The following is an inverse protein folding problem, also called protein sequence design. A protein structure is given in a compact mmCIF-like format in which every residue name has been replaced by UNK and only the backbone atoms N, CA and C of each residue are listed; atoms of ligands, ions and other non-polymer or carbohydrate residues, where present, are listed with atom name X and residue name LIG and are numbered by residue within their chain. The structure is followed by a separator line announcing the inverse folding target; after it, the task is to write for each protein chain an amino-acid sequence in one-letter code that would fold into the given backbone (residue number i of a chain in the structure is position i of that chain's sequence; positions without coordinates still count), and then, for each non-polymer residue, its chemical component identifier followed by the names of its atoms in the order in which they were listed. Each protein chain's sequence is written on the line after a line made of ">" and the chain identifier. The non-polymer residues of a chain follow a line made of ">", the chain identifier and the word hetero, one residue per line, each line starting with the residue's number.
data_IF_307932537075
#
_entry.id   IF_307932537075
#
_cell.length_a   1.000
_cell.length_b   1.000
_cell.length_c   1.000
_cell.angle_alpha   90.00
_cell.angle_beta   90.00
_cell.angle_gamma   90.00
#
_symmetry.space_group_name_H-M   'P 1'
#
loop_
_entity.id
_entity.type
_entity.pdbx_description
1 polymer ?
#
# COMPACT_ATOMS: atom_id res chain seq x y z
N UNK A 1 -35.87 -13.21 3.90
CA UNK A 1 -34.54 -12.90 3.35
C UNK A 1 -34.13 -14.01 2.75
N UNK A 2 -33.14 -13.84 1.52
CA UNK A 2 -32.31 -14.43 1.19
C UNK A 2 -31.35 -14.79 1.89
N UNK A 3 -30.67 -16.29 2.23
CA UNK A 3 -29.47 -16.63 2.57
C UNK A 3 -28.34 -16.00 2.25
N UNK A 4 -27.49 -15.77 3.19
CA UNK A 4 -26.65 -14.96 2.81
C UNK A 4 -25.48 -15.58 1.36
N UNK A 5 -25.40 -17.12 1.18
CA UNK A 5 -25.23 -18.08 0.15
C UNK A 5 -25.88 -17.16 -1.25
N UNK A 6 -27.33 -17.19 -1.10
CA UNK A 6 -28.07 -17.27 -2.08
C UNK A 6 -27.84 -15.69 -2.94
N UNK A 7 -27.15 -14.70 -1.43
CA UNK A 7 -26.83 -13.30 -2.14
C UNK A 7 -25.94 -13.00 -2.43
N UNK A 8 -24.80 -14.06 -2.08
CA UNK A 8 -23.25 -14.62 -2.50
C UNK A 8 -23.23 -14.98 -3.93
N UNK A 9 -24.42 -15.40 -4.75
CA UNK A 9 -24.15 -16.80 -5.93
C UNK A 9 -24.06 -15.45 -6.52
N UNK A 10 -24.56 -14.54 -7.05
CA UNK A 10 -24.29 -13.66 -8.17
C UNK A 10 -23.02 -13.12 -8.31
N UNK A 11 -22.44 -13.23 -7.59
CA UNK A 11 -20.75 -12.89 -7.18
C UNK A 11 -20.32 -14.34 -7.66
N UNK A 12 -20.26 -14.75 -7.41
CA UNK A 12 -19.91 -16.15 -7.40
C UNK A 12 -19.56 -16.81 -8.71
N UNK A 13 -20.91 -16.92 -9.53
CA UNK A 13 -21.11 -16.89 -10.67
C UNK A 13 -20.11 -15.93 -11.96
N UNK A 14 -20.19 -14.98 -11.42
CA UNK A 14 -19.34 -14.31 -12.28
C UNK A 14 -17.46 -14.55 -12.15
N UNK A 15 -17.33 -15.49 -11.39
CA UNK A 15 -15.71 -15.40 -11.13
C UNK A 15 -15.15 -16.14 -11.98
N UNK A 16 -14.05 -15.67 -12.62
CA UNK A 16 -13.25 -16.17 -14.13
C UNK A 16 -12.73 -17.46 -13.43
N UNK A 17 -13.48 -18.81 -14.27
CA UNK A 17 -12.69 -20.11 -14.14
C UNK A 17 -13.06 -20.71 -12.61
N UNK A 18 -14.34 -20.05 -12.13
CA UNK A 18 -15.07 -21.03 -11.29
C UNK A 18 -15.44 -22.35 -11.32
N UNK A 19 -15.73 -22.70 -12.61
CA UNK A 19 -16.03 -24.60 -12.57
C UNK A 19 -14.73 -24.83 -13.42
N UNK A 20 -13.54 -24.33 -13.66
CA UNK A 20 -12.37 -24.74 -14.18
C UNK A 20 -11.85 -26.25 -13.90
N UNK A 21 -11.91 -26.90 -14.33
CA UNK A 21 -11.41 -28.39 -13.74
C UNK A 21 -9.79 -28.40 -14.61
N UNK A 22 -8.77 -29.04 -14.09
CA UNK A 22 -7.59 -29.64 -14.42
C UNK A 22 -6.84 -30.90 -14.34
N UNK A 23 -6.15 -31.48 -15.15
CA UNK A 23 -5.62 -32.76 -15.00
C UNK A 23 -4.56 -32.57 -14.04
N UNK A 24 -4.76 -34.17 -13.10
CA UNK A 24 -3.41 -33.91 -12.14
C UNK A 24 -3.12 -35.43 -12.24
N UNK A 25 -1.87 -35.98 -11.38
CA UNK A 25 -1.91 -37.28 -11.61
C UNK A 25 -2.47 -38.41 -11.36
N UNK A 26 -4.10 -37.90 -11.01
CA UNK A 26 -5.10 -38.64 -10.05
C UNK A 26 -6.43 -38.53 -10.98
N UNK A 27 -6.23 -38.10 -12.11
CA UNK A 27 -7.01 -37.65 -13.07
C UNK A 27 -7.76 -36.10 -13.21
N UNK A 28 -8.72 -36.07 -13.93
CA UNK A 28 -9.73 -34.49 -14.28
C UNK A 28 -10.06 -34.54 -12.42
N UNK A 29 -9.62 -33.02 -12.39
CA UNK A 29 -10.48 -32.40 -10.96
C UNK A 29 -10.82 -31.10 -11.33
N UNK A 30 -11.85 -30.72 -10.27
CA UNK A 30 -12.39 -29.42 -10.75
C UNK A 30 -11.14 -28.11 -9.32
N UNK A 31 -10.92 -26.98 -10.03
CA UNK A 31 -10.01 -25.89 -9.39
C UNK A 31 -10.78 -25.38 -8.29
N UNK A 32 -10.42 -25.38 -7.28
CA UNK A 32 -11.10 -25.10 -5.57
C UNK A 32 -10.12 -23.92 -5.30
N UNK A 33 -10.17 -22.61 -5.42
CA UNK A 33 -9.27 -21.56 -5.19
C UNK A 33 -9.83 -21.63 -3.85
N UNK A 34 -9.05 -21.52 -2.82
CA UNK A 34 -9.03 -20.73 -1.09
C UNK A 34 -8.01 -19.88 -0.89
N UNK A 35 -6.80 -19.45 -1.81
CA UNK A 35 -6.34 -18.33 -1.30
C UNK A 35 -6.33 -17.51 -1.87
N UNK A 36 -7.62 -16.66 -1.03
CA UNK A 36 -7.70 -14.83 -1.34
C UNK A 36 -6.80 -14.37 -0.36
N UNK A 37 -6.25 -14.62 0.13
CA UNK A 37 -4.85 -13.57 0.76
C UNK A 37 -3.93 -13.43 -0.12
N UNK A 38 -3.53 -14.18 -0.84
CA UNK A 38 -2.60 -14.17 -1.49
C UNK A 38 -2.55 -13.47 -2.77
N UNK A 39 -3.85 -13.85 -3.63
CA UNK A 39 -4.79 -12.77 -4.72
C UNK A 39 -6.24 -12.93 -5.05
N UNK A 40 -7.02 -12.24 -5.35
CA UNK A 40 -7.96 -12.34 -5.94
C UNK A 40 -8.15 -13.03 -7.18
N UNK A 41 -9.55 -13.25 -7.52
CA UNK A 41 -9.55 -13.84 -8.85
C UNK A 41 -10.05 -12.67 -9.90
N UNK A 42 -10.14 -13.09 -11.51
CA UNK A 42 -10.64 -12.06 -12.45
C UNK A 42 -12.01 -12.15 -12.04
N UNK A 43 -13.02 -11.00 -12.41
CA UNK A 43 -14.00 -10.91 -12.18
C UNK A 43 -14.80 -10.29 -13.61
N UNK A 44 -15.87 -11.09 -14.07
CA UNK A 44 -16.23 -10.97 -15.62
C UNK A 44 -17.12 -9.63 -15.98
N UNK A 45 -17.94 -8.86 -14.55
CA UNK A 45 -18.38 -7.82 -15.54
C UNK A 45 -17.12 -6.50 -15.01
N UNK A 46 -16.02 -6.64 -14.23
CA UNK A 46 -14.69 -5.81 -14.71
C UNK A 46 -14.30 -6.20 -16.24
N UNK A 47 -13.47 -7.04 -16.51
CA UNK A 47 -13.01 -7.33 -17.69
C UNK A 47 -13.92 -7.04 -18.61
N UNK A 48 -14.98 -7.19 -18.55
CA UNK A 48 -15.86 -6.41 -19.96
C UNK A 48 -16.20 -5.11 -20.06
N UNK A 49 -16.01 -4.48 -18.60
CA UNK A 49 -16.11 -2.75 -18.49
C UNK A 49 -14.68 -2.55 -18.97
N UNK A 50 -13.51 -3.02 -18.66
CA UNK A 50 -11.96 -2.90 -19.14
C UNK A 50 -12.00 -3.43 -20.53
N UNK A 51 -12.75 -3.92 -21.68
CA UNK A 51 -12.56 -4.54 -22.47
C UNK A 51 -13.71 -3.21 -23.46
N UNK A 52 -15.04 -3.43 -22.86
CA UNK A 52 -15.60 -2.65 -23.58
C UNK A 52 -15.99 -1.34 -23.96
N UNK A 53 -15.80 -1.08 -22.23
CA UNK A 53 -16.46 0.91 -22.23
C UNK A 53 -14.61 1.41 -21.98
N UNK A 54 -13.76 0.97 -21.87
CA UNK A 54 -12.08 1.32 -21.37
C UNK A 54 -11.71 1.25 -23.05
N UNK A 55 -11.31 0.02 -23.20
CA UNK A 55 -10.84 -0.25 -24.39
C UNK A 55 -10.53 0.30 -25.38
N UNK A 56 -11.30 1.05 -26.64
CA UNK A 56 -12.14 1.34 -27.18
C UNK A 56 -11.08 2.89 -27.06
N UNK A 57 -11.20 3.26 -25.88
CA UNK A 57 -10.72 4.81 -25.78
C UNK A 57 -8.84 4.74 -25.22
N UNK A 58 -8.48 3.28 -25.29
CA UNK A 58 -7.24 2.92 -24.48
C UNK A 58 -6.22 4.12 -25.65
N UNK A 59 -5.52 4.79 -24.33
CA UNK A 59 -4.58 6.11 -25.35
C UNK A 59 -3.61 6.39 -23.87
N UNK A 60 -2.80 7.79 -24.25
CA UNK A 60 -1.42 8.05 -23.06
C UNK A 60 -2.68 8.69 -22.08
N UNK A 61 -2.26 8.86 -20.74
CA UNK A 61 -2.92 9.54 -19.85
C UNK A 61 -2.35 10.98 -19.65
N UNK A 62 -1.56 11.54 -20.40
CA UNK A 62 -0.90 12.65 -19.87
C UNK A 62 -1.30 13.92 -20.93
N UNK A 63 -2.20 13.63 -21.54
CA UNK A 63 -2.92 14.34 -22.57
C UNK A 63 -4.22 14.93 -22.89
N UNK A 64 -4.81 15.84 -23.03
CA UNK A 64 -6.17 16.28 -22.97
C UNK A 64 -6.28 16.77 -24.47
N UNK A 65 -5.38 16.65 -25.35
CA UNK A 65 -5.42 17.68 -26.53
C UNK A 65 -6.37 16.22 -28.08
N UNK A 66 -6.85 15.10 -27.27
CA UNK A 66 -7.31 14.00 -27.45
C UNK A 66 -8.08 13.51 -27.66
N UNK A 67 -9.54 12.68 -27.62
CA UNK A 67 -10.50 12.33 -26.95
C UNK A 67 -10.43 11.35 -26.49
N UNK A 68 -9.87 10.36 -26.74
CA UNK A 68 -8.96 9.09 -26.09
C UNK A 68 -7.91 9.63 -24.98
N UNK A 69 -7.28 10.30 -24.82
CA UNK A 69 -6.37 10.71 -24.02
C UNK A 69 -7.22 11.63 -22.91
N UNK A 70 -7.77 12.25 -23.18
CA UNK A 70 -8.70 13.64 -22.74
C UNK A 70 -9.90 11.83 -21.76
N UNK A 71 -10.44 11.32 -22.69
CA UNK A 71 -11.15 10.26 -21.75
C UNK A 71 -10.54 9.30 -20.67
N UNK A 72 -9.20 8.96 -20.86
CA UNK A 72 -8.06 8.04 -20.18
C UNK A 72 -7.81 8.93 -19.09
N UNK A 73 -7.65 9.98 -19.29
CA UNK A 73 -6.97 10.61 -18.76
C UNK A 73 -7.91 11.24 -17.34
N UNK A 74 -9.38 11.62 -17.47
CA UNK A 74 -10.70 11.50 -16.59
C UNK A 74 -10.69 10.49 -16.05
N UNK A 75 -10.85 9.16 -16.79
CA UNK A 75 -10.52 7.78 -16.03
C UNK A 75 -9.69 7.50 -14.67
N UNK A 76 -8.87 7.95 -15.09
CA UNK A 76 -7.75 8.01 -14.28
C UNK A 76 -7.81 8.65 -12.88
N UNK A 77 -7.64 9.68 -12.90
CA UNK A 77 -8.19 10.88 -12.20
C UNK A 77 -9.44 10.35 -11.38
N UNK A 78 -10.84 9.94 -11.52
CA UNK A 78 -12.12 9.48 -10.76
C UNK A 78 -11.73 8.17 -10.26
N UNK A 79 -10.92 7.20 -10.91
CA UNK A 79 -10.35 6.20 -10.18
C UNK A 79 -9.64 6.46 -8.89
N UNK A 80 -8.74 7.37 -8.86
CA UNK A 80 -8.02 8.08 -8.02
C UNK A 80 -8.43 8.33 -6.79
N UNK A 81 -9.84 9.07 -7.58
CA UNK A 81 -10.71 10.11 -6.56
C UNK A 81 -11.63 9.06 -5.36
N UNK A 82 -11.99 7.62 -6.16
CA UNK A 82 -12.91 6.53 -5.52
C UNK A 82 -12.14 6.17 -4.90
N UNK A 83 -10.60 5.92 -5.07
CA UNK A 83 -9.98 5.04 -3.96
C UNK A 83 -9.97 5.98 -2.61
N UNK A 84 -9.44 7.29 -2.73
CA UNK A 84 -9.13 8.60 -2.19
C UNK A 84 -10.63 8.36 -1.22
N UNK A 85 -11.38 8.50 -1.68
CA UNK A 85 -13.05 8.14 -1.07
C UNK A 85 -13.24 6.89 0.36
N UNK A 86 -12.78 5.82 -0.50
CA UNK A 86 -13.22 4.79 0.10
C UNK A 86 -11.96 4.29 1.11
N UNK A 87 -10.63 5.23 1.38
CA UNK A 87 -10.11 5.24 2.70
C UNK A 87 -10.06 6.45 4.04
N UNK A 88 -11.00 7.54 3.58
CA UNK A 88 -10.90 8.56 4.23
C UNK A 88 -10.32 9.13 3.95
N UNK A 89 -9.16 9.47 2.65
CA UNK A 89 -8.21 10.31 2.66
C UNK A 89 -8.81 11.92 2.40
N UNK A 90 -7.85 12.79 2.62
CA UNK A 90 -8.15 13.87 2.25
C UNK A 90 -7.34 14.79 1.28
N UNK A 91 -7.44 16.15 0.95
CA UNK A 91 -6.77 16.82 0.54
C UNK A 91 -5.32 17.04 0.55
N UNK A 92 -4.86 16.76 2.04
CA UNK A 92 -3.71 17.06 1.80
C UNK A 92 -2.82 15.40 1.55
N UNK A 93 -3.85 14.22 1.17
CA UNK A 93 -3.24 12.64 0.79
C UNK A 93 -2.58 12.68 -0.78
N UNK A 94 -1.60 12.63 -0.72
CA UNK A 94 -1.40 12.03 -2.38
C UNK A 94 -1.52 10.61 -2.10
N UNK A 95 -1.77 10.31 -3.29
CA UNK A 95 -2.32 8.80 -4.19
C UNK A 95 -1.12 8.47 -5.30
N UNK A 96 -0.50 7.64 -4.88
CA UNK A 96 0.45 7.11 -5.78
C UNK A 96 0.22 5.17 -6.05
N UNK A 97 0.42 4.96 -7.57
CA UNK A 97 0.13 3.90 -8.22
C UNK A 97 1.92 3.15 -8.52
N UNK A 98 1.91 2.16 -8.31
CA UNK A 98 2.97 1.67 -8.78
C UNK A 98 3.40 0.21 -8.54
N UNK A 99 4.32 -0.12 -9.72
CA UNK A 99 4.58 -1.74 -9.68
C UNK A 99 3.06 -2.89 -9.48
N UNK A 100 3.51 -4.18 -9.14
CA UNK A 100 2.57 -5.22 -9.05
C UNK A 100 1.91 -4.90 -7.80
N UNK A 101 1.98 -4.50 -7.11
CA UNK A 101 1.10 -4.67 -5.74
C UNK A 101 2.10 -3.81 -4.38
N UNK A 102 1.63 -4.01 -2.71
CA UNK A 102 2.50 -3.16 -1.66
C UNK A 102 4.14 -3.10 -2.26
N UNK A 103 4.93 -4.45 -2.18
CA UNK A 103 6.09 -4.26 -2.33
C UNK A 103 6.50 -3.28 -2.86
N UNK A 104 5.94 -3.56 -4.01
CA UNK A 104 6.39 -1.81 -5.09
C UNK A 104 6.40 -0.29 -4.31
N UNK A 105 5.49 -0.29 -3.96
CA UNK A 105 4.54 1.20 -3.65
C UNK A 105 5.87 1.49 -2.56
N UNK A 106 5.53 0.60 -1.14
CA UNK A 106 7.05 0.54 0.36
C UNK A 106 8.41 1.05 -0.32
N UNK A 107 8.71 0.16 -1.00
CA UNK A 107 10.03 0.60 -1.84
C UNK A 107 10.01 1.93 -2.82
N UNK A 108 9.16 2.35 -2.97
CA UNK A 108 9.01 3.58 -3.79
C UNK A 108 8.98 4.76 -2.50
N UNK A 109 7.74 4.48 -1.60
CA UNK A 109 7.64 5.33 -0.51
C UNK A 109 9.06 5.54 0.10
N UNK A 110 9.90 4.87 0.14
CA UNK A 110 11.28 4.55 1.49
C UNK A 110 12.23 5.56 0.38
N UNK A 111 12.67 5.49 -1.11
CA UNK A 111 12.79 6.02 -1.86
C UNK A 111 12.78 7.26 -1.96
N UNK A 112 10.76 7.92 -1.91
CA UNK A 112 10.40 9.08 -1.53
C UNK A 112 10.93 10.29 -0.49
N UNK A 113 11.30 9.36 0.62
CA UNK A 113 11.59 9.59 2.18
C UNK A 113 13.41 9.60 1.85
N UNK A 114 13.77 9.30 1.25
CA UNK A 114 15.07 9.43 0.95
C UNK A 114 15.89 8.51 2.22
N UNK A 115 15.57 7.25 1.62
CA UNK A 115 15.86 5.99 3.42
C UNK A 115 16.92 4.93 2.39
N UNK A 116 16.78 4.98 1.11
CA UNK A 116 17.36 3.65 0.05
C UNK A 116 18.76 4.52 -0.36
N UNK A 117 19.84 3.52 0.19
CA UNK A 117 20.96 3.80 -0.61
C UNK A 117 21.12 2.71 -1.02
N UNK A 118 22.07 2.96 -2.58
CA UNK A 118 22.82 1.73 -3.25
C UNK A 118 23.29 1.07 -1.98
N UNK A 119 23.64 -0.28 -2.41
CA UNK A 119 24.47 -1.48 -1.88
C UNK A 119 25.96 -1.16 -2.47
N UNK A 120 26.55 -0.48 -3.43
CA UNK A 120 27.33 -0.28 -3.92
C UNK A 120 28.05 1.37 -3.10
N UNK A 121 27.09 1.89 -2.52
CA UNK A 121 27.25 2.84 -2.10
C UNK A 121 27.19 2.96 -0.45
N UNK A 122 26.68 2.07 0.00
CA UNK A 122 26.97 1.66 1.49
C UNK A 122 28.11 1.95 2.50
N UNK A 123 28.95 1.81 2.14
CA UNK A 123 30.20 1.50 2.74
C UNK A 123 30.34 2.69 2.32
N UNK A 124 30.08 4.02 1.29
CA UNK A 124 30.72 5.59 0.83
C UNK A 124 30.30 6.19 2.11
N UNK A 125 28.96 6.02 2.75
CA UNK A 125 27.32 6.60 3.25
C UNK A 125 27.71 6.65 4.34
N UNK A 126 27.86 7.27 5.13
CA UNK A 126 28.09 7.89 6.84
C UNK A 126 27.11 8.69 6.70
N UNK A 127 25.75 8.27 7.98
CA UNK A 127 24.86 8.43 8.36
C UNK A 127 24.97 9.15 10.04
N UNK A 128 24.70 10.52 10.31
CA UNK A 128 25.00 10.57 11.83
C UNK A 128 23.30 10.18 12.72
N UNK A 129 23.75 9.59 13.64
CA UNK A 129 22.70 8.84 14.88
C UNK A 129 21.51 9.34 14.86
N UNK A 130 21.43 10.84 15.04
CA UNK A 130 20.56 12.06 15.12
C UNK A 130 19.60 12.36 14.40
N UNK A 131 20.36 12.22 12.52
CA UNK A 131 19.08 11.89 11.82
C UNK A 131 18.48 10.75 11.26
N UNK A 132 19.06 9.49 11.47
CA UNK A 132 19.22 8.16 11.13
C UNK A 132 18.02 7.86 11.52
N UNK A 133 16.94 7.54 10.74
CA UNK A 133 15.56 6.93 11.01
C UNK A 133 15.87 5.78 12.48
N UNK A 134 14.70 5.59 12.95
CA UNK A 134 14.16 3.71 13.64
C UNK A 134 13.25 3.88 13.08
N UNK A 135 12.28 2.63 12.91
CA UNK A 135 11.25 1.96 12.22
C UNK A 135 11.19 0.69 13.33
N UNK A 136 9.77 0.99 14.11
CA UNK A 136 9.04 0.20 14.60
C UNK A 136 8.36 -0.77 13.56
N UNK A 137 8.48 -2.50 14.10
CA UNK A 137 7.68 -3.06 13.41
C UNK A 137 7.03 -4.54 14.34
N UNK A 138 6.22 -4.58 14.01
CA UNK A 138 5.15 -6.10 14.56
C UNK A 138 5.96 -7.28 14.25
N UNK A 139 5.94 -8.29 15.32
CA UNK A 139 6.67 -9.73 14.83
C UNK A 139 5.54 -10.31 13.73
N UNK A 140 4.62 -9.91 13.48
CA UNK A 140 3.46 -10.27 12.18
C UNK A 140 3.63 -9.91 10.80
N UNK A 141 4.71 -8.49 10.57
CA UNK A 141 4.66 -8.25 9.40
C UNK A 141 4.85 -9.44 8.23
N UNK A 142 4.10 -8.98 7.14
CA UNK A 142 4.56 -9.92 5.52
C UNK A 142 6.22 -9.26 5.54
N UNK A 143 7.37 -10.12 5.32
CA UNK A 143 8.53 -9.78 4.57
C UNK A 143 8.77 -8.63 3.75
N UNK A 144 7.41 -8.48 2.97
CA UNK A 144 8.14 -7.02 2.14
C UNK A 144 7.61 -5.81 3.23
N UNK A 145 7.51 -5.90 4.40
CA UNK A 145 7.02 -4.70 5.24
C UNK A 145 7.99 -4.66 6.26
N UNK A 146 8.81 -5.64 6.85
CA UNK A 146 9.81 -5.91 7.33
C UNK A 146 11.03 -6.05 6.14
N UNK A 147 11.77 -7.05 5.90
CA UNK A 147 12.69 -6.96 4.76
C UNK A 147 13.26 -5.44 3.86
N UNK A 148 12.12 -5.05 3.64
CA UNK A 148 12.23 -3.88 2.54
C UNK A 148 12.85 -2.64 4.15
N UNK A 149 12.13 -2.46 5.11
CA UNK A 149 13.31 -1.68 6.19
C UNK A 149 14.79 -2.13 6.27
N UNK A 150 14.74 -3.25 6.64
CA UNK A 150 16.16 -3.69 6.74
C UNK A 150 16.76 -3.26 5.30
N UNK A 151 16.37 -3.12 4.38
CA UNK A 151 17.26 -2.54 3.33
C UNK A 151 17.07 -0.70 3.42
N UNK A 152 17.00 -0.42 3.99
CA UNK A 152 17.28 1.19 4.16
C UNK A 152 18.43 0.93 5.21
N UNK A 153 18.46 2.74 5.07
CA UNK A 153 19.38 3.56 6.55
C UNK A 153 18.49 3.07 7.80
N UNK A 154 17.96 3.05 7.95
CA UNK A 154 16.97 3.16 9.81
C UNK A 154 17.47 1.87 10.04
N UNK A 155 17.53 1.84 11.72
CA UNK A 155 17.69 1.10 12.55
C UNK A 155 15.91 0.24 13.17
N UNK A 156 15.88 -0.75 12.80
CA UNK A 156 14.62 -1.48 12.72
C UNK A 156 14.38 -2.05 14.07
N UNK A 157 13.47 -2.07 14.26
CA UNK A 157 13.01 -2.75 16.05
C UNK A 157 11.57 -3.13 16.12
N UNK A 158 12.11 -5.09 16.29
CA UNK A 158 10.67 -5.46 16.29
C UNK A 158 9.87 -5.37 17.77
N UNK A 159 9.10 -4.65 18.25
CA UNK A 159 8.16 -4.54 19.18
C UNK A 159 7.42 -6.05 20.01
N UNK A 160 8.08 -6.67 20.64
CA UNK A 160 7.15 -7.63 20.87
C UNK A 160 5.49 -7.77 20.86
N UNK A 161 4.99 -9.04 20.76
CA UNK A 161 3.51 -9.11 21.00
C UNK A 161 3.37 -9.48 22.87
N UNK A 162 2.22 -9.59 23.28
CA UNK A 162 1.60 -9.80 24.21
C UNK A 162 1.45 -11.50 24.01
N UNK A 163 0.36 -12.06 25.29
CA UNK A 163 0.44 -13.18 25.45
C UNK A 163 -0.92 -14.15 24.56
N UNK A 164 -1.97 -12.94 23.90
CA UNK A 164 -2.40 -13.26 23.01
C UNK A 164 -2.07 -12.85 21.69
N UNK A 165 -0.65 -12.81 21.28
CA UNK A 165 -0.19 -12.42 20.53
C UNK A 165 -0.02 -10.88 19.51
N UNK A 166 -0.81 -10.03 20.07
CA UNK A 166 -0.75 -8.75 20.13
C UNK A 166 0.18 -7.99 20.25
N UNK A 167 0.73 -6.73 19.11
CA UNK A 167 1.41 -5.86 19.53
C UNK A 167 0.88 -5.19 20.87
N UNK A 168 2.20 -5.06 21.91
CA UNK A 168 1.65 -4.83 23.21
C UNK A 168 2.11 -3.00 22.84
N UNK A 169 0.73 -2.52 23.50
CA UNK A 169 1.01 -1.04 23.10
C UNK A 169 1.88 -0.28 24.25
N UNK A 170 1.56 -0.92 25.46
CA UNK A 170 2.89 -0.16 27.02
C UNK A 170 4.36 -0.88 26.52
N UNK A 171 4.66 -2.06 25.76
CA UNK A 171 5.73 -1.78 25.19
C UNK A 171 6.01 -1.07 24.19
N UNK A 172 5.77 -1.17 23.17
CA UNK A 172 5.65 -0.52 22.21
C UNK A 172 6.15 1.27 22.76
N UNK A 173 5.42 1.72 23.97
CA UNK A 173 5.69 3.10 24.15
C UNK A 173 7.09 3.24 25.39
N UNK A 174 7.76 1.96 25.81
CA UNK A 174 8.72 1.50 26.29
C UNK A 174 10.02 2.08 25.49
N UNK A 175 9.67 1.20 23.94
CA UNK A 175 10.76 0.91 23.04
C UNK A 175 10.57 2.18 22.57
N UNK A 176 9.87 3.70 22.14
CA UNK A 176 9.83 5.09 21.46
C UNK A 176 10.25 5.49 23.12
N UNK A 177 10.66 5.70 23.78
CA UNK A 177 11.01 6.51 25.12
C UNK A 177 12.64 5.96 25.30
N UNK A 178 12.87 4.65 24.79
CA UNK A 178 14.16 4.71 24.75
C UNK A 178 15.28 5.19 23.64
N UNK A 179 14.52 5.94 22.59
CA UNK A 179 15.08 6.03 21.42
C UNK A 179 14.57 7.57 21.51
N UNK A 180 14.02 8.11 22.44
CA UNK A 180 13.57 9.81 22.46
C UNK A 180 14.51 10.48 21.98
N UNK A 181 15.82 10.43 21.85
CA UNK A 181 16.76 11.26 20.94
C UNK A 181 16.53 11.26 19.45
N UNK A 182 15.85 10.28 19.38
CA UNK A 182 15.81 10.00 17.44
C UNK A 182 14.60 10.87 16.86
N UNK A 183 15.50 11.77 15.77
CA UNK A 183 14.78 12.71 15.20
C UNK A 183 13.49 12.50 14.71
N UNK A 184 13.58 11.03 14.06
CA UNK A 184 12.92 10.28 12.95
C UNK A 184 12.23 8.99 13.39
N UNK A 185 11.16 9.05 13.41
CA UNK A 185 10.44 7.79 14.49
C UNK A 185 9.28 7.31 13.47
N UNK A 186 9.95 6.02 13.36
CA UNK A 186 8.34 6.00 12.37
C UNK A 186 7.67 4.28 12.84
N UNK A 187 6.54 3.75 13.03
CA UNK A 187 5.92 2.74 12.78
C UNK A 187 4.83 2.43 11.82
N UNK A 188 5.72 1.31 11.32
CA UNK A 188 5.37 0.80 10.13
C UNK A 188 4.82 -0.83 10.22
N UNK A 189 3.41 -1.01 10.39
CA UNK A 189 2.77 -2.21 11.26
C UNK A 189 1.88 -2.67 10.14
N UNK A 190 1.34 -4.27 9.88
CA UNK A 190 0.53 -4.58 9.34
C UNK A 190 -0.96 -4.49 9.96
N UNK A 191 -2.10 -3.62 9.30
CA UNK A 191 -3.57 -4.21 10.21
C UNK A 191 -3.59 -5.29 10.27
N UNK A 192 -3.06 -6.43 9.94
CA UNK A 192 -3.63 -7.81 9.68
C UNK A 192 -2.52 -8.78 10.02
N UNK A 193 -2.62 -9.94 10.25
CA UNK A 193 -1.79 -10.69 10.23
C UNK A 193 -2.00 -11.40 8.84
N UNK A 194 -1.02 -11.49 7.51
CA UNK A 194 -2.08 -12.58 6.33
C UNK A 194 -1.53 -14.15 7.19
N UNK A 195 -1.38 -14.39 7.99
CA UNK A 195 -1.03 -15.99 8.33
C UNK A 195 -1.82 -16.43 9.61
N UNK A 196 -2.35 -15.20 10.56
CA UNK A 196 -3.30 -15.58 12.02
C UNK A 196 -4.73 -15.02 11.52
N UNK A 197 -5.19 -13.77 10.51
CA UNK A 197 -5.73 -12.77 10.83
C UNK A 197 -6.07 -12.05 11.94
N UNK A 198 -5.46 -12.11 12.93
CA UNK A 198 -5.19 -11.39 14.01
C UNK A 198 -4.82 -9.69 13.16
N UNK A 199 -5.64 -9.02 14.04
CA UNK A 199 -5.50 -6.98 13.63
C UNK A 199 -4.94 -6.82 14.59
N UNK A 200 -3.90 -5.63 13.93
CA UNK A 200 -3.79 -4.96 15.11
C UNK A 200 -4.08 -3.84 15.53
N UNK A 201 -3.97 -3.43 16.45
CA UNK A 201 -4.41 -1.96 16.78
C UNK A 201 -3.79 -0.23 16.42
N UNK A 202 -3.84 -0.34 14.93
CA UNK A 202 -3.15 0.53 14.22
C UNK A 202 -3.46 1.94 14.82
N UNK A 203 -4.38 2.14 14.79
CA UNK A 203 -4.79 3.43 15.50
C UNK A 203 -4.62 3.99 16.75
N UNK A 204 -4.36 3.14 17.86
CA UNK A 204 -3.86 3.26 19.13
C UNK A 204 -2.19 3.44 18.89
N UNK A 205 -1.22 2.34 18.20
CA UNK A 205 -0.40 2.88 18.23
C UNK A 205 0.05 4.26 17.42
N UNK A 206 -0.94 4.58 16.37
CA UNK A 206 -0.71 6.36 16.18
C UNK A 206 -0.88 6.82 16.86
N UNK A 207 -1.60 6.91 17.56
CA UNK A 207 -1.87 7.94 18.77
C UNK A 207 -0.51 7.71 19.62
N UNK A 208 0.20 6.83 20.27
CA UNK A 208 1.46 6.66 20.74
C UNK A 208 1.90 7.03 19.99
N UNK A 209 2.45 6.96 18.69
CA UNK A 209 3.72 7.47 18.08
C UNK A 209 3.79 9.03 18.00
N UNK A 210 2.25 9.46 17.93
CA UNK A 210 2.54 10.87 17.69
C UNK A 210 2.54 11.54 18.55
N UNK A 211 2.41 11.30 19.96
CA UNK A 211 2.87 11.98 21.10
C UNK A 211 4.65 11.95 21.38
N UNK A 212 4.98 11.68 20.72
CA UNK A 212 6.86 11.46 20.37
C UNK A 212 7.14 12.01 18.38
N UNK A 213 6.12 12.37 18.10
CA UNK A 213 6.43 13.73 16.71
C UNK A 213 7.08 12.48 15.70
N UNK A 214 6.62 11.36 15.75
CA UNK A 214 6.38 10.14 15.14
C UNK A 214 5.79 10.34 13.82
N UNK A 215 5.83 8.90 12.95
CA UNK A 215 4.85 8.84 11.96
C UNK A 215 4.47 7.65 12.08
N UNK A 216 2.81 7.12 11.38
CA UNK A 216 2.55 6.02 11.67
C UNK A 216 2.33 5.65 10.15
N UNK A 217 2.68 4.44 9.47
CA UNK A 217 2.47 3.60 8.74
C UNK A 217 1.85 2.27 8.90
N UNK A 218 0.66 2.13 7.85
CA UNK A 218 -0.22 0.91 7.80
C UNK A 218 -0.18 0.36 6.18
N UNK A 219 0.22 -1.53 6.78
CA UNK A 219 0.08 -2.09 5.45
C UNK A 219 -1.34 -2.91 5.79
N UNK A 220 -2.07 -2.31 4.75
CA UNK A 220 -3.62 -2.98 4.25
C UNK A 220 -3.54 -3.99 3.29
N UNK A 221 -2.28 -4.95 2.92
CA UNK A 221 -1.77 -5.60 1.92
C UNK A 221 -3.39 -7.00 1.79
N UNK A 222 -3.37 -7.36 3.22
CA UNK A 222 -3.86 -8.54 2.93
C UNK A 222 -5.30 -8.45 3.22
N UNK A 223 -5.93 -7.29 4.71
CA UNK A 223 -7.18 -7.45 4.29
C UNK A 223 -7.65 -5.54 4.05
N UNK A 224 -7.71 -5.47 3.33
CA UNK A 224 -8.15 -4.10 2.77
C UNK A 224 -9.51 -4.55 1.83
N UNK A 225 -9.94 -5.95 1.01
CA UNK A 225 -10.88 -6.29 0.48
C UNK A 225 -11.59 -6.60 1.69
N UNK A 226 -11.63 -6.49 3.07
CA UNK A 226 -12.28 -6.91 4.08
C UNK A 226 -12.71 -6.12 5.46
N UNK A 227 -12.02 -4.92 5.26
CA UNK A 227 -12.26 -4.02 6.15
C UNK A 227 -12.69 -2.83 5.69
N UNK A 228 -13.04 -1.63 6.55
CA UNK A 228 -12.79 -0.26 6.46
C UNK A 228 -11.84 0.31 6.76
N UNK A 229 -11.37 0.78 5.76
CA UNK A 229 -9.88 1.87 5.89
C UNK A 229 -10.20 3.50 6.01
N UNK A 230 -9.98 3.89 7.23
CA UNK A 230 -9.85 5.20 8.07
C UNK A 230 -8.75 5.85 8.11
N UNK A 231 -8.41 6.65 7.40
CA UNK A 231 -6.95 7.23 7.53
C UNK A 231 -7.14 8.56 8.34
N UNK A 232 -8.58 9.63 8.75
CA UNK A 232 -8.29 9.83 9.37
C UNK A 232 -9.46 10.02 10.18
N UNK A 233 -9.44 9.25 11.58
CA UNK A 233 -10.78 9.22 12.12
C UNK A 233 -10.72 10.51 12.89
N UNK A 234 -12.15 10.32 13.27
CA UNK A 234 -12.62 11.95 14.18
C UNK A 234 -11.80 11.70 15.86
N UNK A 235 -11.02 10.72 16.13
CA UNK A 235 -10.30 10.37 17.16
C UNK A 235 -9.42 11.43 17.01
N UNK A 236 -8.94 12.22 17.69
CA UNK A 236 -7.69 12.90 17.64
C UNK A 236 -6.07 12.10 18.02
N UNK A 237 -5.24 12.28 16.97
CA UNK A 237 -4.17 12.01 16.77
C UNK A 237 -3.89 10.27 16.42
N UNK A 238 -5.04 9.41 16.29
CA UNK A 238 -5.29 8.48 15.56
C UNK A 238 -5.35 8.39 14.19
N UNK A 239 -4.82 9.49 13.33
CA UNK A 239 -4.34 9.59 11.49
C UNK A 239 -3.56 8.62 11.55
N UNK A 240 -3.58 8.61 10.06
CA UNK A 240 -2.78 7.14 9.42
C UNK A 240 -1.78 8.27 8.64
N UNK A 241 -0.14 8.43 8.52
CA UNK A 241 0.57 9.07 7.80
C UNK A 241 0.26 8.53 6.41
N UNK A 242 0.53 7.09 6.67
CA UNK A 242 0.56 6.63 5.27
C UNK A 242 0.30 5.56 5.26
N UNK A 243 -0.62 4.98 4.06
CA UNK A 243 -1.00 3.19 3.87
C UNK A 243 -0.87 3.38 3.15
N UNK A 244 -0.29 1.70 2.51
CA UNK A 244 -0.26 1.08 1.14
C UNK A 244 -1.16 -0.63 1.22
N UNK A 245 -1.77 -0.84 -0.02
CA UNK A 245 -2.55 -1.93 -0.19
C UNK A 245 -2.13 -2.71 -1.28
N UNK A 246 -2.64 -4.10 -1.87
CA UNK A 246 -2.23 -4.31 -3.12
C UNK A 246 -3.46 -4.77 -3.95
N UNK A 247 -4.42 -3.99 -4.55
CA UNK A 247 -5.75 -4.04 -4.95
C UNK A 247 -5.77 -5.75 -6.06
N UNK A 248 -4.70 -6.11 -6.17
CA UNK A 248 -4.62 -7.38 -7.09
C UNK A 248 -5.25 -8.41 -6.34
N UNK A 249 -4.95 -8.34 -4.71
CA UNK A 249 -5.76 -9.20 -3.85
C UNK A 249 -7.74 -8.97 -3.43
N UNK A 250 -7.88 -8.12 -4.19
CA UNK A 250 -9.49 -7.65 -4.46
C UNK A 250 -9.97 -8.54 -5.71
N UNK A 251 -11.71 -9.06 -5.30
CA UNK A 251 -12.26 -9.29 -6.33
C UNK A 251 -12.41 -8.68 -7.80
N UNK A 252 -11.50 -9.44 -8.74
CA UNK A 252 -11.36 -8.84 -10.31
C UNK A 252 -10.05 -7.38 -10.39
N UNK A 253 -9.27 -7.99 -9.23
CA UNK A 253 -8.03 -7.12 -8.68
C UNK A 253 -6.50 -7.49 -9.60
N UNK A 254 -6.61 -8.82 -10.00
CA UNK A 254 -5.55 -9.60 -10.55
C UNK A 254 -4.96 -8.37 -11.50
N UNK A 255 -3.53 -8.02 -12.00
CA UNK A 255 -2.99 -7.47 -12.88
C UNK A 255 -3.01 -5.96 -12.37
N UNK A 256 -3.68 -5.54 -11.70
CA UNK A 256 -3.67 -3.76 -10.95
C UNK A 256 -2.25 -3.75 -10.07
N UNK A 257 -2.11 -2.44 -10.10
CA UNK A 257 -0.79 -1.16 -9.28
C UNK A 257 -1.00 -1.69 -7.72
N UNK A 258 0.23 -1.73 -7.33
CA UNK A 258 0.11 -1.40 -5.52
C UNK A 258 -0.59 -0.35 -5.60
N UNK A 259 -0.77 0.04 -4.30
CA UNK A 259 -1.60 1.73 -3.83
C UNK A 259 -0.79 1.86 -2.85
N UNK A 260 -0.29 3.64 -2.84
CA UNK A 260 0.05 4.10 -1.63
C UNK A 260 -0.66 4.93 -2.20
N UNK A 261 -0.72 5.46 -0.20
CA UNK A 261 -1.59 6.83 0.37
C UNK A 261 -0.55 7.46 1.36
N UNK A 262 -0.29 8.79 0.89
CA UNK A 262 0.48 9.37 2.26
C UNK A 262 0.23 10.86 2.30
N UNK A 263 0.20 11.13 3.94
CA UNK A 263 0.21 12.84 3.30
C UNK A 263 1.27 13.62 2.86
N UNK A 264 0.73 14.44 1.96
CA UNK A 264 1.90 15.39 1.10
C UNK A 264 3.35 16.06 1.59
N UNK A 265 3.30 16.20 3.29
CA UNK A 265 4.19 16.75 4.24
C UNK A 265 5.29 15.68 4.08
N UNK A 266 5.23 14.33 3.53
CA UNK A 266 6.53 13.74 3.67
C UNK A 266 6.76 13.75 2.06
N UNK A 267 6.58 14.39 0.97
CA UNK A 267 6.85 14.59 -0.05
C UNK A 267 8.21 15.92 -0.15
N UNK A 268 9.34 15.50 0.36
CA UNK A 268 9.84 16.98 0.51
C UNK A 268 11.36 16.78 -0.77
N UNK A 269 11.28 16.07 -1.68
CA UNK A 269 12.17 16.13 -2.91
C UNK A 269 11.36 16.88 -4.26
N UNK A 270 12.91 17.84 -4.59
CA UNK A 270 12.52 18.61 -5.55
C UNK A 270 12.77 18.04 -6.83
N UNK A 271 13.02 16.66 -7.28
CA UNK A 271 13.26 15.71 -8.40
C UNK A 271 12.24 14.56 -7.85
N UNK A 272 11.54 14.37 -8.89
CA UNK A 272 11.24 12.92 -8.91
C UNK A 272 11.89 11.91 -8.56
N UNK A 273 11.12 10.84 -7.68
CA UNK A 273 11.83 9.24 -7.55
C UNK A 273 12.03 8.95 -9.27
N UNK A 274 11.06 9.09 -9.87
CA UNK A 274 11.47 7.78 -10.95
C UNK A 274 11.52 9.57 -12.12
N UNK A 275 12.03 10.35 -12.73
CA UNK A 275 12.14 11.50 -13.66
C UNK A 275 12.36 10.35 -15.01
N UNK A 276 11.53 11.13 -15.63
CA UNK A 276 10.70 10.84 -17.04
C UNK A 276 9.80 11.56 -17.78
N UNK A 277 9.62 11.63 -19.16
CA UNK A 277 8.79 12.57 -19.59
C UNK A 277 7.06 12.99 -19.10
N UNK A 278 6.81 11.86 -18.03
CA UNK A 278 5.81 12.02 -17.51
C UNK A 278 5.58 13.17 -16.25
N UNK A 279 7.09 14.01 -15.65
CA UNK A 279 7.24 14.39 -14.58
C UNK A 279 7.79 15.57 -14.75
N UNK A 280 8.00 16.09 -16.44
CA UNK A 280 8.73 17.48 -16.58
C UNK A 280 7.27 18.12 -16.62
N UNK A 281 7.30 19.51 -16.59
CA UNK A 281 7.22 20.75 -17.06
C UNK A 281 7.55 21.27 -18.58
N UNK A 282 8.91 21.18 -18.75
CA UNK A 282 9.61 21.21 -19.71
C UNK A 282 10.83 20.79 -19.98
N UNK A 283 11.11 20.33 -21.18
CA UNK A 283 12.69 19.50 -21.26
C UNK A 283 13.08 19.86 -22.72
N UNK A 284 15.05 20.08 -22.63
CA UNK A 284 15.16 20.47 -24.21
C UNK A 284 16.82 19.87 -23.96
N UNK A 285 17.77 19.70 -24.80
CA UNK A 285 19.11 19.11 -24.55
C UNK A 285 19.83 19.42 -23.64
N UNK A 286 19.59 20.79 -23.02
CA UNK A 286 20.36 21.26 -21.91
C UNK A 286 19.87 21.66 -20.98
N UNK A 287 18.65 21.21 -20.39
CA UNK A 287 18.17 21.36 -19.13
C UNK A 287 16.64 21.05 -19.38
N UNK A 288 16.27 20.79 -17.79
CA UNK A 288 14.78 20.20 -17.52
C UNK A 288 14.17 20.97 -16.76
N UNK A 289 12.78 20.99 -16.54
CA UNK A 289 12.38 21.79 -15.19
C UNK A 289 11.06 20.61 -14.79
N UNK A 290 10.94 20.58 -13.73
CA UNK A 290 9.86 19.33 -13.03
C UNK A 290 9.14 20.11 -12.04
#
# INVERSE_FOLDING_TARGET
>A
MTSLEQYFQQFRDQIIGIDQDFVTPFGQKKLVYTDWTASGRLYRPIEEKLTNEFGPFVANTHTETSTSGAAMTLAYHEARNIIKRHVNANDNDVLITEGSGMTGVINKFQRILGLKVSENLREYTTIPDEIKPIVFVSHMEHHSNQTSWLETIADVVVVPCNEEGIICIDTFEKYIKKNADRKIKIVSITSCSNVTGIKTPYHELAKVIHKYNGLCFVDFACCAPYVTIDMHPSEKDAHLDAIFFSPHKFLGGPGSSGVLIFNKKLYKNLIPDNPGGGTVSYTNPWGQHD
#
